data_IF_976870250833
#
_entry.id   IF_976870250833
#
_cell.length_a   1.000
_cell.length_b   1.000
_cell.length_c   1.000
_cell.angle_alpha   90.00
_cell.angle_beta   90.00
_cell.angle_gamma   90.00
#
_symmetry.space_group_name_H-M   'P 1'
#
loop_
_entity.id
_entity.type
_entity.pdbx_description
1 polymer ?
#
# COMPACT_ATOMS: atom_id res chain seq x y z
N UNK A 1 -26.46 22.21 -70.94
CA UNK A 1 -25.69 21.54 -69.62
C UNK A 1 -25.84 21.55 -68.46
N UNK A 2 -26.23 20.20 -67.76
CA UNK A 2 -27.19 19.78 -66.75
C UNK A 2 -25.60 19.13 -66.05
N UNK A 3 -25.51 19.82 -64.99
CA UNK A 3 -24.76 18.74 -63.75
C UNK A 3 -25.93 18.36 -62.64
N UNK A 4 -25.83 16.66 -62.83
CA UNK A 4 -26.42 16.08 -62.42
C UNK A 4 -25.79 15.43 -60.66
N UNK A 5 -26.35 15.59 -59.58
CA UNK A 5 -26.14 15.81 -58.16
C UNK A 5 -25.15 14.04 -58.01
N UNK A 6 -23.88 13.85 -57.66
CA UNK A 6 -23.29 12.79 -56.78
C UNK A 6 -23.75 12.99 -55.25
N UNK A 7 -24.38 11.59 -55.24
CA UNK A 7 -25.17 11.21 -53.88
C UNK A 7 -23.72 10.67 -53.19
N UNK A 8 -23.26 11.26 -52.29
CA UNK A 8 -22.01 11.02 -51.55
C UNK A 8 -22.72 9.85 -50.58
N UNK A 9 -22.73 8.18 -50.48
CA UNK A 9 -23.28 7.46 -49.71
C UNK A 9 -22.58 7.66 -48.49
N UNK A 10 -22.56 7.99 -46.94
CA UNK A 10 -21.65 7.84 -46.10
C UNK A 10 -21.68 6.34 -45.43
N UNK A 11 -21.08 5.74 -45.61
CA UNK A 11 -21.06 3.99 -44.42
C UNK A 11 -20.30 4.88 -42.98
N UNK A 12 -21.39 4.72 -42.56
CA UNK A 12 -20.93 4.70 -40.97
C UNK A 12 -21.14 3.16 -40.62
N UNK A 13 -19.72 3.24 -40.55
CA UNK A 13 -18.88 1.68 -39.94
C UNK A 13 -19.23 2.01 -38.55
N UNK A 14 -20.16 1.39 -38.12
CA UNK A 14 -20.27 1.06 -36.56
C UNK A 14 -19.14 0.21 -36.08
N UNK A 15 -18.11 0.64 -35.62
CA UNK A 15 -16.84 0.10 -34.84
C UNK A 15 -17.66 0.05 -33.29
N UNK A 16 -17.50 -1.21 -32.95
CA UNK A 16 -18.22 -1.94 -31.54
C UNK A 16 -16.68 -1.78 -30.82
N UNK A 17 -17.48 -0.66 -29.64
CA UNK A 17 -16.85 0.05 -28.86
C UNK A 17 -16.40 -1.32 -27.95
N UNK A 18 -15.24 -2.04 -27.98
CA UNK A 18 -15.03 -3.00 -27.02
C UNK A 18 -14.90 -1.55 -25.52
N UNK A 19 -15.41 -1.90 -24.72
CA UNK A 19 -15.38 -1.71 -23.77
C UNK A 19 -14.58 -2.55 -23.13
N UNK A 20 -12.97 -2.50 -23.19
CA UNK A 20 -11.67 -2.66 -22.20
C UNK A 20 -12.59 -2.66 -20.91
N UNK A 21 -12.97 -3.60 -20.02
CA UNK A 21 -12.90 -3.08 -19.22
C UNK A 21 -11.43 -3.08 -18.45
N UNK A 22 -11.77 -2.21 -18.65
CA UNK A 22 -10.13 -1.35 -17.56
C UNK A 22 -10.19 -1.95 -15.95
N UNK A 23 -9.84 -3.41 -15.83
CA UNK A 23 -9.10 -4.16 -14.83
C UNK A 23 -8.05 -3.22 -14.21
N UNK A 24 -8.67 -2.41 -13.12
CA UNK A 24 -8.21 -1.74 -12.07
C UNK A 24 -6.68 -1.93 -11.98
N UNK A 25 -6.12 -1.02 -12.24
CA UNK A 25 -4.43 -1.32 -12.19
C UNK A 25 -4.05 -0.44 -10.86
N UNK A 26 -5.01 -0.11 -10.54
CA UNK A 26 -4.37 0.24 -9.14
C UNK A 26 -3.60 -1.03 -8.09
N UNK A 27 -4.40 -2.29 -8.35
CA UNK A 27 -3.92 -3.44 -6.97
C UNK A 27 -2.66 -3.96 -7.64
N UNK A 28 -2.48 -3.59 -9.03
CA UNK A 28 -0.98 -3.86 -9.58
C UNK A 28 0.08 -2.88 -8.65
N UNK A 29 -0.38 -1.60 -9.05
CA UNK A 29 0.08 -0.61 -9.02
C UNK A 29 0.65 -0.54 -7.03
N UNK A 30 -0.42 -0.30 -6.32
CA UNK A 30 -0.51 -0.97 -5.19
C UNK A 30 1.07 -1.57 -4.96
N UNK A 31 0.26 -3.18 -5.04
CA UNK A 31 1.34 -4.01 -4.25
C UNK A 31 2.87 -4.14 -4.95
N UNK A 32 3.08 -3.10 -6.57
CA UNK A 32 4.41 -2.92 -6.85
C UNK A 32 4.84 -1.80 -5.55
N UNK A 33 4.40 -0.69 -5.02
CA UNK A 33 4.42 0.28 -4.38
C UNK A 33 5.02 -0.75 -3.00
N UNK A 34 4.11 -1.28 -2.36
CA UNK A 34 4.60 -1.61 -1.12
C UNK A 34 5.75 -2.73 -1.05
N UNK A 35 5.70 -3.55 -2.10
CA UNK A 35 6.81 -4.18 -2.58
C UNK A 35 8.63 -3.18 -2.84
N UNK A 36 8.43 -2.33 -3.59
CA UNK A 36 8.88 -1.64 -3.82
C UNK A 36 9.74 -0.99 -2.26
N UNK A 37 8.91 -0.24 -1.29
CA UNK A 37 9.03 0.71 -0.25
C UNK A 37 9.70 -0.55 0.45
N UNK A 38 9.32 -1.99 0.57
CA UNK A 38 9.70 -3.07 1.90
C UNK A 38 10.99 -3.39 1.20
N UNK A 39 11.80 -3.20 -0.14
CA UNK A 39 13.42 -3.77 -0.94
C UNK A 39 13.69 -2.68 -0.28
N UNK A 40 13.53 -1.76 -0.49
CA UNK A 40 14.13 -0.02 0.02
C UNK A 40 14.19 -0.01 1.89
N UNK A 41 13.24 -0.29 2.47
CA UNK A 41 13.20 0.06 3.88
C UNK A 41 14.58 -0.85 4.20
N UNK A 42 15.18 -2.07 4.36
CA UNK A 42 16.17 -2.79 5.06
C UNK A 42 17.61 -2.22 4.33
N UNK A 43 17.90 -1.50 3.30
CA UNK A 43 18.59 -0.05 3.18
C UNK A 43 18.44 1.16 3.46
N UNK A 44 17.85 1.50 3.95
CA UNK A 44 17.25 2.52 4.57
C UNK A 44 18.01 2.75 5.76
N UNK A 45 17.19 1.53 6.96
CA UNK A 45 18.25 1.10 7.98
C UNK A 45 19.25 0.76 8.18
N UNK A 46 19.97 0.17 7.11
CA UNK A 46 21.71 0.18 7.25
C UNK A 46 22.14 1.19 6.91
N UNK A 47 21.90 2.31 6.23
CA UNK A 47 22.29 3.10 5.86
C UNK A 47 22.42 3.86 6.82
N UNK A 48 21.35 4.33 7.74
CA UNK A 48 21.35 5.17 8.70
C UNK A 48 21.24 5.00 10.42
N UNK A 49 21.31 3.62 10.49
CA UNK A 49 21.32 3.27 12.22
C UNK A 49 22.69 3.36 12.53
N UNK A 50 23.70 3.05 11.12
CA UNK A 50 25.30 2.84 11.84
C UNK A 50 25.96 1.96 12.83
N UNK A 51 25.46 0.75 12.72
CA UNK A 51 25.16 -0.55 13.59
C UNK A 51 26.60 -1.19 13.06
N UNK A 52 26.99 -1.40 13.93
CA UNK A 52 28.52 -2.53 14.36
C UNK A 52 28.04 -4.14 13.83
N UNK A 53 29.16 -4.66 13.57
CA UNK A 53 28.78 -5.89 12.89
C UNK A 53 27.74 -6.79 14.42
N UNK A 54 28.62 -6.81 15.69
CA UNK A 54 27.63 -7.20 16.62
C UNK A 54 26.22 -6.42 16.72
N UNK A 55 26.32 -5.66 16.62
CA UNK A 55 24.36 -5.31 16.88
C UNK A 55 23.83 -5.62 15.15
N UNK A 56 24.38 -5.17 14.31
CA UNK A 56 23.56 -6.04 13.04
C UNK A 56 23.54 -7.32 13.84
N UNK A 57 24.09 -8.50 13.66
CA UNK A 57 23.70 -9.60 14.47
C UNK A 57 22.67 -9.68 14.98
N UNK A 58 22.29 -9.04 16.04
CA UNK A 58 21.20 -9.07 16.93
C UNK A 58 19.73 -8.39 16.52
N UNK A 59 19.99 -7.28 15.57
CA UNK A 59 19.44 -6.62 14.95
C UNK A 59 18.53 -7.21 14.31
N UNK A 60 18.88 -7.60 12.86
CA UNK A 60 18.44 -8.06 11.47
C UNK A 60 17.69 -9.48 11.99
N UNK A 61 17.63 -10.72 12.62
CA UNK A 61 16.62 -11.39 13.11
C UNK A 61 15.69 -10.97 13.83
N UNK A 62 15.33 -9.84 14.69
CA UNK A 62 14.38 -8.84 15.42
C UNK A 62 13.70 -8.49 14.19
N UNK A 63 14.19 -7.69 13.02
CA UNK A 63 13.54 -6.59 12.10
C UNK A 63 12.95 -7.62 10.97
N UNK A 64 13.75 -9.30 11.01
CA UNK A 64 13.25 -9.79 10.01
C UNK A 64 11.43 -10.85 10.18
N UNK A 65 11.76 -11.27 11.75
CA UNK A 65 10.73 -11.45 12.05
C UNK A 65 9.55 -10.79 12.53
N UNK A 66 9.86 -9.18 12.86
CA UNK A 66 8.46 -7.85 12.68
C UNK A 66 7.64 -7.56 11.47
N UNK A 67 8.91 -7.84 9.96
CA UNK A 67 8.27 -8.00 8.73
C UNK A 67 7.44 -8.97 8.35
N UNK A 68 7.88 -10.39 8.62
CA UNK A 68 7.27 -11.31 8.36
C UNK A 68 5.93 -11.22 9.11
N UNK A 69 5.80 -10.70 10.36
CA UNK A 69 4.47 -10.60 11.16
C UNK A 69 3.75 -9.51 10.66
N UNK A 70 4.47 -8.40 9.94
CA UNK A 70 3.50 -7.68 9.55
C UNK A 70 2.91 -7.71 7.82
N UNK A 71 3.81 -8.31 7.67
CA UNK A 71 2.85 -8.66 6.26
C UNK A 71 1.57 -9.22 5.80
N UNK A 72 1.45 -10.29 6.80
CA UNK A 72 -0.52 -10.34 6.42
C UNK A 72 -1.49 -9.09 7.14
N UNK A 73 -1.03 -8.27 7.56
CA UNK A 73 -1.51 -6.70 8.34
C UNK A 73 -1.13 -5.75 6.67
N UNK A 74 -0.61 -5.57 6.43
CA UNK A 74 -0.46 -5.37 4.87
C UNK A 74 -1.49 -6.36 3.91
N UNK A 75 -1.47 -7.23 3.95
CA UNK A 75 -2.01 -7.98 3.01
C UNK A 75 -3.55 -7.79 3.23
N UNK A 76 -3.82 -8.51 4.29
CA UNK A 76 -5.41 -7.29 4.75
C UNK A 76 -5.44 -5.76 4.67
N UNK A 77 -4.68 -5.10 4.43
CA UNK A 77 -4.57 -3.72 4.31
C UNK A 77 -5.26 -3.82 3.07
N UNK A 78 -4.26 -3.88 1.71
CA UNK A 78 -4.73 -4.08 0.50
C UNK A 78 -5.82 -4.88 -0.08
N UNK A 79 -6.17 -5.88 0.72
CA UNK A 79 -7.69 -6.65 0.16
C UNK A 79 -8.87 -5.64 0.90
N UNK A 80 -8.42 -5.28 1.81
CA UNK A 80 -9.80 -4.24 2.28
C UNK A 80 -9.84 -2.90 1.11
N UNK A 81 -8.66 -2.11 0.79
CA UNK A 81 -8.67 -1.55 -0.64
C UNK A 81 -9.39 -1.91 -1.91
N UNK A 82 -8.83 -3.18 -2.03
CA UNK A 82 -9.47 -3.48 -3.43
C UNK A 82 -10.88 -3.71 -3.44
N UNK A 83 -11.58 -4.16 -2.22
CA UNK A 83 -12.88 -4.48 -1.83
C UNK A 83 -13.80 -3.01 -1.96
N UNK A 84 -12.90 -2.00 -1.74
CA UNK A 84 -13.44 -0.42 -1.41
C UNK A 84 -13.28 -0.02 -2.98
N UNK A 85 -12.36 -0.32 -3.80
CA UNK A 85 -12.31 -0.02 -5.08
C UNK A 85 -13.14 -0.56 -5.97
N UNK A 86 -13.29 -1.61 -6.00
CA UNK A 86 -14.23 -2.63 -6.49
C UNK A 86 -15.54 -2.63 -6.04
N UNK A 87 -16.10 -1.62 -5.29
CA UNK A 87 -17.27 -1.77 -4.47
C UNK A 87 -17.41 0.14 -4.88
N UNK A 88 -17.18 0.74 -5.33
CA UNK A 88 -16.71 2.08 -4.76
C UNK A 88 -18.12 2.89 -5.51
N UNK A 89 -18.76 2.56 -6.65
CA UNK A 89 -20.00 3.30 -7.28
C UNK A 89 -21.31 2.62 -6.59
N UNK A 90 -21.14 1.43 -5.86
CA UNK A 90 -22.45 0.53 -5.66
C UNK A 90 -22.07 0.66 -4.13
N UNK A 91 -21.19 1.29 -3.30
CA UNK A 91 -21.15 1.12 -1.82
C UNK A 91 -22.41 1.04 -0.68
N UNK A 92 -22.93 0.09 -0.30
CA UNK A 92 -23.89 0.12 0.64
C UNK A 92 -23.42 0.24 1.98
N UNK A 93 -23.96 0.54 3.55
CA UNK A 93 -23.55 0.79 4.08
C UNK A 93 -23.17 0.03 5.08
N UNK A 94 -23.58 -1.36 5.14
CA UNK A 94 -22.97 -2.33 5.25
C UNK A 94 -21.66 -2.82 5.20
N UNK A 95 -21.32 -2.68 3.77
CA UNK A 95 -19.94 -3.20 3.02
C UNK A 95 -19.55 -1.51 4.18
N UNK A 96 -19.18 -0.67 4.04
CA UNK A 96 -18.74 0.75 4.59
C UNK A 96 -18.27 0.12 5.90
N UNK A 97 -19.51 -0.51 6.68
CA UNK A 97 -19.25 -0.77 7.92
C UNK A 97 -17.86 -1.66 8.28
N UNK A 98 -18.44 -2.90 7.20
CA UNK A 98 -17.52 -3.64 7.38
C UNK A 98 -15.68 -3.37 7.22
N UNK A 99 -15.74 -2.66 6.37
CA UNK A 99 -14.53 -2.32 6.06
C UNK A 99 -13.81 -0.86 6.43
N UNK A 100 -14.46 -0.40 7.59
CA UNK A 100 -14.32 0.55 8.78
C UNK A 100 -13.79 -0.18 9.87
N UNK A 101 -14.91 -1.59 10.17
CA UNK A 101 -14.21 -2.19 11.15
C UNK A 101 -12.95 -3.03 10.81
N UNK A 102 -12.59 -3.47 9.66
CA UNK A 102 -11.51 -3.95 9.40
C UNK A 102 -10.54 -3.52 9.14
N UNK A 103 -10.22 -1.97 9.04
CA UNK A 103 -9.56 -0.98 8.86
C UNK A 103 -8.68 -0.50 10.34
N UNK A 104 -9.90 -0.34 11.27
CA UNK A 104 -9.54 -0.68 12.46
C UNK A 104 -8.80 -1.12 13.24
N UNK A 105 -9.45 -2.92 13.03
CA UNK A 105 -8.40 -3.78 13.52
C UNK A 105 -6.85 -3.72 13.09
N UNK A 106 -6.77 -3.60 11.80
CA UNK A 106 -5.56 -3.59 11.02
C UNK A 106 -4.89 -2.61 11.95
N UNK A 107 -5.14 -0.96 12.20
CA UNK A 107 -4.35 -0.40 13.08
C UNK A 107 -4.22 -0.36 14.05
N UNK A 108 -4.82 -0.90 14.80
CA UNK A 108 -4.95 -1.59 16.28
C UNK A 108 -3.63 -2.88 16.11
N UNK A 109 -3.97 -3.30 15.72
CA UNK A 109 -3.18 -4.65 15.25
C UNK A 109 -1.57 -4.31 15.14
N UNK A 110 -1.45 -3.32 13.99
CA UNK A 110 -0.12 -3.11 13.65
C UNK A 110 0.48 -1.91 14.49
N UNK A 111 -0.11 -1.26 15.01
CA UNK A 111 0.20 -0.39 16.06
C UNK A 111 1.15 -1.31 17.41
N UNK A 112 0.18 -2.44 17.73
CA UNK A 112 0.79 -3.11 18.76
C UNK A 112 2.06 -3.83 18.36
N UNK A 113 1.61 -4.66 17.25
CA UNK A 113 3.05 -4.88 16.37
C UNK A 113 4.34 -4.49 16.57
N UNK A 114 4.56 -2.90 16.08
CA UNK A 114 5.42 -1.91 16.24
C UNK A 114 5.74 -1.29 17.70
N UNK A 115 5.05 -1.23 18.65
CA UNK A 115 5.14 -0.90 19.80
C UNK A 115 6.16 -2.32 20.50
N UNK A 116 5.74 -3.70 20.04
CA UNK A 116 6.31 -5.13 20.71
C UNK A 116 7.54 -5.36 19.92
N UNK A 117 8.18 -4.66 18.44
CA UNK A 117 9.28 -4.94 18.20
C UNK A 117 10.14 -3.98 18.75
N UNK A 118 9.60 -2.68 18.70
CA UNK A 118 10.40 -1.93 19.19
C UNK A 118 11.03 -1.63 20.10
N UNK A 119 10.38 -2.38 21.42
CA UNK A 119 10.60 -2.64 22.73
C UNK A 119 11.55 -3.80 22.13
N UNK A 120 11.76 -4.97 21.44
CA UNK A 120 12.89 -6.05 21.16
C UNK A 120 14.45 -5.26 21.07
N UNK A 121 13.90 -4.42 19.76
CA UNK A 121 14.90 -3.70 19.36
C UNK A 121 15.51 -3.14 20.40
N UNK A 122 14.72 -2.41 21.24
CA UNK A 122 15.39 -1.49 22.49
C UNK A 122 16.30 -2.11 23.82
N UNK A 123 16.34 -3.29 23.45
CA UNK A 123 17.02 -4.48 24.53
C UNK A 123 18.30 -4.59 23.92
N UNK A 124 18.52 -4.68 22.67
CA UNK A 124 19.81 -5.32 21.42
C UNK A 124 20.69 -3.84 21.09
N UNK A 125 19.97 -2.81 20.89
CA UNK A 125 20.83 -1.78 20.57
C UNK A 125 20.70 -0.80 21.62
N UNK A 126 21.87 0.03 21.43
CA UNK A 126 22.03 1.74 22.44
C UNK A 126 21.14 2.51 22.26
N UNK A 127 20.66 2.84 23.36
CA UNK A 127 19.36 3.58 23.25
C UNK A 127 19.35 4.79 22.24
N UNK A 128 20.18 5.30 21.55
CA UNK A 128 20.16 6.24 20.84
C UNK A 128 19.56 5.43 19.25
N UNK A 129 20.32 4.68 19.14
CA UNK A 129 20.31 3.81 17.99
C UNK A 129 18.87 3.02 17.62
N UNK A 130 18.35 2.72 18.98
CA UNK A 130 16.51 2.30 19.36
C UNK A 130 16.22 3.23 18.83
N UNK A 131 16.30 4.93 19.54
CA UNK A 131 15.40 5.90 19.24
C UNK A 131 15.31 6.11 17.75
N UNK A 132 16.77 6.11 17.01
CA UNK A 132 16.51 6.34 15.70
C UNK A 132 15.98 5.55 14.94
N UNK A 133 15.77 4.14 14.72
CA UNK A 133 15.20 3.27 14.75
C UNK A 133 13.74 3.38 14.44
N UNK A 134 13.06 3.87 15.41
CA UNK A 134 11.66 4.17 16.11
C UNK A 134 11.42 5.22 14.81
N UNK A 135 12.21 6.30 15.00
CA UNK A 135 11.78 7.64 14.67
C UNK A 135 11.73 7.35 12.88
N UNK A 136 13.08 6.43 12.29
CA UNK A 136 12.85 6.49 10.69
C UNK A 136 11.57 4.93 10.33
N UNK A 137 11.10 3.84 11.83
CA UNK A 137 10.00 3.36 11.25
C UNK A 137 8.79 3.61 11.14
N UNK A 138 8.70 5.30 11.89
CA UNK A 138 7.34 5.91 12.23
C UNK A 138 7.85 6.64 10.68
N UNK A 139 8.38 7.24 10.28
CA UNK A 139 8.99 8.05 8.90
C UNK A 139 8.14 7.68 7.65
N UNK A 140 9.24 5.87 7.61
CA UNK A 140 9.15 5.60 7.17
C UNK A 140 7.28 4.65 6.46
N UNK A 141 6.41 4.30 7.52
CA UNK A 141 5.02 4.44 7.67
C UNK A 141 4.34 5.44 7.05
N UNK A 142 4.90 6.29 7.80
CA UNK A 142 3.95 7.93 7.96
C UNK A 142 3.83 7.92 6.43
N UNK A 143 5.10 8.25 5.57
CA UNK A 143 5.02 8.29 3.88
C UNK A 143 4.62 7.28 3.32
N UNK A 144 4.70 5.86 3.14
CA UNK A 144 4.00 4.73 2.67
C UNK A 144 2.40 5.59 3.00
N UNK A 145 1.70 5.16 3.99
CA UNK A 145 0.73 5.22 4.17
C UNK A 145 -0.06 6.82 3.49
N UNK A 146 0.89 7.83 3.43
CA UNK A 146 0.50 9.20 2.36
C UNK A 146 0.69 9.11 1.04
N UNK A 147 1.27 8.27 0.55
CA UNK A 147 1.48 8.05 -0.53
C UNK A 147 0.12 7.09 -0.96
N UNK A 148 -0.08 5.88 -0.14
CA UNK A 148 -1.13 5.21 -0.67
C UNK A 148 -2.82 5.65 -0.78
N UNK A 149 -3.01 6.44 0.47
CA UNK A 149 -4.45 6.93 0.78
C UNK A 149 -4.33 8.47 -0.09
N UNK A 150 -3.54 9.16 -0.74
CA UNK A 150 -3.51 10.14 -2.09
C UNK A 150 -4.14 9.48 -3.01
N UNK A 151 -3.84 8.39 -3.35
CA UNK A 151 -4.36 8.00 -4.85
C UNK A 151 -6.28 7.00 -4.11
N UNK A 152 -6.25 7.41 -3.08
CA UNK A 152 -7.95 6.65 -2.84
C UNK A 152 -9.03 7.66 -2.69
N UNK A 153 -9.49 7.74 -3.22
CA UNK A 153 -10.92 8.60 -3.09
C UNK A 153 -11.99 8.56 -1.78
N UNK A 154 -12.73 9.53 -1.33
CA UNK A 154 -13.43 9.67 -0.13
C UNK A 154 -14.88 8.87 -0.54
N UNK A 155 -14.97 7.79 0.36
CA UNK A 155 -16.34 7.45 -0.04
C UNK A 155 -17.65 8.55 -0.73
N UNK A 156 -18.52 8.24 -0.95
CA UNK A 156 -19.60 9.33 -1.32
C UNK A 156 -20.82 8.77 -0.54
#
# INVERSE_FOLDING_TARGET
MRFGPLAIALLITALPMLADAQDTGLAADEQILLKQVNTDKKAVYAANLGLTEEESARFWPIYDEYEAKLKPLQDRFLANLNNFAAKYDTLEDADAAAMLKEKMAIEKEGAALKQKYTAKIAKVLPPKKALRYAQLETRIQNTTASNVYSLIPLAR
#
